data_IF_531637390491
#
_entry.id   IF_531637390491
#
_cell.length_a   1.000
_cell.length_b   1.000
_cell.length_c   1.000
_cell.angle_alpha   90.00
_cell.angle_beta   90.00
_cell.angle_gamma   90.00
#
_symmetry.space_group_name_H-M   'P 1'
#
loop_
_entity.id
_entity.type
_entity.pdbx_description
1 polymer ?
#
# COMPACT_ATOMS: atom_id res chain seq x y z
N UNK A 1 -1.91 -28.63 0.14
CA UNK A 1 -0.05 -28.41 0.13
C UNK A 1 0.22 -27.14 -0.20
N UNK A 2 0.43 -25.77 0.29
CA UNK A 2 0.93 -24.88 -0.04
C UNK A 2 2.29 -24.76 -1.61
N UNK A 3 1.57 -24.02 -2.39
CA UNK A 3 2.50 -23.48 -3.22
C UNK A 3 3.15 -22.60 -3.21
N UNK A 4 4.36 -23.02 -4.04
CA UNK A 4 5.46 -21.47 -3.15
C UNK A 4 5.88 -21.52 -5.05
N UNK A 5 6.01 -20.02 -5.07
CA UNK A 5 6.29 -19.05 -6.12
C UNK A 5 7.77 -18.78 -6.23
N UNK A 6 8.53 -18.91 -7.22
CA UNK A 6 9.74 -18.25 -7.35
C UNK A 6 9.76 -17.88 -8.17
N UNK A 7 10.46 -16.14 -8.44
CA UNK A 7 11.21 -14.83 -9.38
C UNK A 7 10.63 -15.54 -10.65
N UNK A 8 10.81 -16.72 -11.02
CA UNK A 8 10.64 -17.45 -12.66
C UNK A 8 8.98 -17.35 -12.60
N UNK A 9 8.00 -17.46 -11.62
CA UNK A 9 7.23 -17.80 -11.58
C UNK A 9 6.40 -16.53 -11.88
N UNK A 10 6.50 -15.37 -10.99
CA UNK A 10 6.37 -14.27 -11.84
C UNK A 10 6.25 -13.39 -12.91
N UNK A 11 4.86 -13.05 -13.35
CA UNK A 11 4.65 -11.95 -14.61
C UNK A 11 5.27 -10.62 -14.04
N UNK A 12 6.31 -10.07 -14.21
CA UNK A 12 6.70 -8.60 -13.73
C UNK A 12 5.50 -7.60 -14.26
N UNK A 13 5.69 -8.43 -15.64
CA UNK A 13 4.64 -6.96 -16.39
C UNK A 13 3.22 -6.47 -15.73
N UNK A 14 2.68 -6.99 -14.70
CA UNK A 14 1.91 -7.10 -13.97
C UNK A 14 2.11 -5.54 -13.08
N UNK A 15 3.02 -5.25 -13.40
CA UNK A 15 3.13 -3.88 -11.78
C UNK A 15 4.00 -2.86 -12.70
N UNK A 16 4.70 -3.26 -13.68
CA UNK A 16 5.46 -3.03 -14.62
C UNK A 16 5.52 -1.46 -15.37
N UNK A 17 4.21 -1.55 -15.54
CA UNK A 17 4.04 -0.09 -16.04
C UNK A 17 2.85 0.60 -15.04
N UNK A 18 2.54 -0.15 -14.09
CA UNK A 18 1.79 0.90 -13.21
C UNK A 18 2.18 1.79 -11.92
N UNK A 19 1.99 2.87 -11.67
CA UNK A 19 2.17 3.89 -10.22
C UNK A 19 1.74 3.48 -9.21
N UNK A 20 2.82 3.71 -8.44
CA UNK A 20 2.36 3.04 -7.48
C UNK A 20 2.64 4.11 -6.33
N UNK A 21 1.48 4.31 -5.77
CA UNK A 21 1.45 5.64 -4.51
C UNK A 21 1.81 4.37 -3.04
N UNK A 22 2.46 4.96 -2.27
CA UNK A 22 2.71 4.83 -1.13
C UNK A 22 1.99 5.72 0.61
N UNK A 23 1.02 5.38 0.70
CA UNK A 23 0.38 6.67 1.94
C UNK A 23 0.72 5.81 3.32
N UNK A 24 1.89 7.35 3.35
CA UNK A 24 2.71 7.15 4.68
C UNK A 24 3.88 6.46 4.59
N UNK A 25 4.94 7.04 5.24
CA UNK A 25 6.32 7.04 5.36
C UNK A 25 6.77 6.42 6.52
N UNK A 26 6.38 5.37 7.46
CA UNK A 26 6.83 4.82 8.21
C UNK A 26 7.59 3.90 8.34
N UNK A 27 7.82 3.36 9.02
CA UNK A 27 9.31 2.10 8.68
C UNK A 27 8.91 0.94 7.87
N UNK A 28 7.40 0.95 7.03
CA UNK A 28 7.21 -0.39 6.44
C UNK A 28 6.83 0.62 5.22
N UNK A 29 6.29 2.27 4.78
CA UNK A 29 6.03 2.64 3.99
C UNK A 29 7.86 3.03 3.23
N UNK A 30 8.73 3.24 4.19
CA UNK A 30 10.16 3.72 3.63
C UNK A 30 10.51 2.54 2.68
N UNK A 31 10.36 1.00 3.35
CA UNK A 31 10.95 0.22 2.85
C UNK A 31 9.82 -0.54 1.65
N UNK A 32 9.05 0.10 1.55
CA UNK A 32 7.89 -0.86 0.46
C UNK A 32 8.40 0.33 -0.92
N UNK A 33 8.70 1.42 -0.88
CA UNK A 33 8.75 2.66 -1.44
C UNK A 33 10.17 2.60 -2.09
N UNK A 34 11.23 2.41 -1.28
CA UNK A 34 12.85 2.11 -1.67
C UNK A 34 13.04 0.71 -2.43
N UNK A 35 12.26 -0.31 -2.39
CA UNK A 35 12.11 -1.46 -2.90
C UNK A 35 11.18 -1.32 -4.18
N UNK A 36 10.40 -0.91 -4.38
CA UNK A 36 9.77 -0.52 -5.51
C UNK A 36 10.65 0.46 -6.68
N UNK A 37 10.80 1.10 -5.76
CA UNK A 37 11.84 2.18 -6.63
C UNK A 37 12.84 1.21 -7.07
N UNK A 38 13.79 0.71 -6.29
CA UNK A 38 15.23 -0.35 -6.63
C UNK A 38 14.69 -0.97 -7.90
N UNK A 39 13.33 -1.89 -7.70
CA UNK A 39 12.77 -2.61 -8.93
C UNK A 39 12.46 -1.67 -10.13
N UNK A 40 12.58 -1.09 -10.33
CA UNK A 40 12.07 0.22 -11.81
C UNK A 40 10.94 0.56 -11.91
N UNK A 41 10.12 0.41 -10.80
CA UNK A 41 8.38 0.77 -10.61
C UNK A 41 8.60 2.32 -10.32
N UNK A 42 7.45 2.78 -11.01
CA UNK A 42 7.19 4.02 -10.67
C UNK A 42 6.23 4.60 -9.90
N UNK A 43 6.83 4.89 -8.51
CA UNK A 43 6.52 5.34 -7.35
C UNK A 43 6.27 6.62 -6.39
N UNK A 44 5.33 7.40 -5.87
CA UNK A 44 5.56 8.19 -5.28
C UNK A 44 5.35 8.20 -3.31
N UNK A 45 5.36 9.07 -2.98
CA UNK A 45 4.98 9.10 -1.54
C UNK A 45 4.02 9.99 -1.46
N UNK A 46 2.57 9.50 -0.76
CA UNK A 46 1.40 9.98 -0.36
C UNK A 46 1.41 10.54 0.95
N UNK A 47 1.80 12.25 1.45
CA UNK A 47 1.81 12.53 2.90
C UNK A 47 0.63 13.62 3.01
N UNK A 48 0.54 13.85 4.32
CA UNK A 48 -0.47 15.04 4.54
C UNK A 48 0.79 16.28 4.32
N UNK A 49 0.19 16.97 4.30
CA UNK A 49 1.37 18.50 4.65
C UNK A 49 1.36 18.84 5.84
N UNK A 50 2.55 19.05 5.54
CA UNK A 50 3.51 19.35 7.14
C UNK A 50 4.28 18.27 7.54
N UNK A 51 3.91 16.98 7.16
CA UNK A 51 4.43 15.72 7.81
C UNK A 51 5.71 16.18 7.83
N UNK A 52 6.73 15.74 8.39
CA UNK A 52 7.75 15.19 9.19
C UNK A 52 8.67 14.30 8.59
N UNK A 53 8.06 13.41 7.76
CA UNK A 53 8.57 12.61 6.69
C UNK A 53 9.05 12.57 5.36
N UNK A 54 8.45 14.30 5.33
CA UNK A 54 8.49 14.47 3.80
C UNK A 54 10.09 14.41 3.47
N UNK A 55 10.88 15.39 4.25
CA UNK A 55 11.91 15.98 4.03
C UNK A 55 12.91 14.06 4.21
N UNK A 56 12.93 13.23 4.98
CA UNK A 56 13.24 11.76 4.61
C UNK A 56 12.84 10.75 3.29
N UNK A 57 12.27 11.32 2.84
CA UNK A 57 11.41 10.80 1.33
C UNK A 57 12.07 11.30 0.27
N UNK A 58 12.18 12.96 0.42
CA UNK A 58 12.68 13.63 -0.79
C UNK A 58 14.43 13.45 -0.76
N UNK A 59 14.77 13.25 0.30
CA UNK A 59 16.22 12.96 0.81
C UNK A 59 16.61 11.43 0.55
N UNK A 60 15.63 10.19 0.54
CA UNK A 60 15.68 8.90 -0.19
C UNK A 60 15.57 8.89 -1.48
N UNK A 61 15.34 10.41 -1.94
CA UNK A 61 15.42 10.73 -3.65
C UNK A 61 13.58 10.13 -4.23
N UNK A 62 12.86 9.56 -3.32
CA UNK A 62 10.91 9.50 -3.73
C UNK A 62 10.72 10.97 -3.71
N UNK A 63 9.82 10.95 -5.07
CA UNK A 63 8.76 11.78 -5.14
C UNK A 63 7.78 12.18 -3.77
N UNK A 64 7.59 13.18 -3.55
CA UNK A 64 6.31 13.34 -2.45
C UNK A 64 5.31 14.00 -2.92
N UNK A 65 4.16 13.57 -2.62
CA UNK A 65 2.89 14.60 -3.31
C UNK A 65 1.71 14.45 -1.64
N UNK A 66 0.77 15.32 -2.08
CA UNK A 66 -0.59 15.56 -1.41
C UNK A 66 -1.13 14.06 -1.34
N UNK A 67 -1.89 13.71 0.12
CA UNK A 67 -2.51 12.52 -0.58
C UNK A 67 -3.25 12.20 -1.57
N UNK A 68 -4.59 13.61 -2.07
CA UNK A 68 -4.89 13.19 -3.27
C UNK A 68 -4.52 13.58 -4.37
N UNK A 69 -2.83 14.21 -4.40
CA UNK A 69 -2.57 13.97 -5.26
C UNK A 69 -1.73 12.76 -5.79
N UNK A 70 -1.43 12.20 -4.64
CA UNK A 70 -0.56 11.06 -5.07
C UNK A 70 -1.96 9.89 -5.21
N UNK A 71 -3.05 10.00 -4.59
CA UNK A 71 -4.09 8.55 -5.04
C UNK A 71 -4.64 8.88 -6.67
N UNK A 72 -4.61 10.45 -7.15
CA UNK A 72 -5.01 10.94 -8.14
C UNK A 72 -4.06 10.41 -9.44
N UNK A 73 -2.91 10.30 -8.88
CA UNK A 73 -1.90 9.34 -10.19
C UNK A 73 -1.64 8.94 -10.38
N UNK A 74 -2.03 7.50 -9.00
CA UNK A 74 -1.51 6.14 -8.92
C UNK A 74 -2.87 4.97 -9.44
N UNK A 75 -2.14 4.37 -10.04
CA UNK A 75 -3.20 3.23 -10.33
C UNK A 75 -2.83 1.85 -9.40
N UNK A 76 -2.13 1.95 -8.41
CA UNK A 76 -2.03 1.56 -7.11
C UNK A 76 -1.91 1.97 -5.71
N UNK A 77 -2.53 1.76 -5.11
CA UNK A 77 -2.42 3.02 -3.70
C UNK A 77 -2.70 1.92 -2.12
N UNK A 78 -1.13 1.47 -1.93
CA UNK A 78 -0.71 1.20 -0.73
C UNK A 78 -0.79 1.80 0.68
N UNK A 79 -2.01 1.55 1.41
CA UNK A 79 -2.14 2.27 2.26
C UNK A 79 -1.23 1.62 3.57
N UNK A 80 -0.49 2.36 4.07
CA UNK A 80 0.31 2.35 5.12
C UNK A 80 0.29 3.36 6.21
N UNK A 81 -1.00 3.98 6.13
CA UNK A 81 -1.24 4.60 7.61
C UNK A 81 -1.47 3.98 8.81
N UNK A 82 -1.67 4.72 10.05
CA UNK A 82 -2.63 3.94 11.14
C UNK A 82 -3.80 3.57 10.57
N UNK A 83 -4.28 2.22 10.98
CA UNK A 83 -5.81 1.94 10.98
C UNK A 83 -7.04 2.78 11.57
N UNK A 84 -6.63 3.84 12.54
CA UNK A 84 -7.20 4.41 12.98
C UNK A 84 -7.51 5.64 11.91
N UNK A 85 -6.95 6.20 11.19
CA UNK A 85 -6.79 6.97 10.71
C UNK A 85 -7.38 6.78 8.57
N UNK A 86 -6.91 5.25 8.42
CA UNK A 86 -7.54 4.88 7.35
C UNK A 86 -8.85 5.27 6.80
N UNK A 87 -9.85 5.25 7.17
CA UNK A 87 -11.20 5.52 6.94
C UNK A 87 -11.10 7.03 6.45
N UNK A 88 -11.02 7.94 7.56
CA UNK A 88 -10.94 9.05 7.13
C UNK A 88 -10.01 9.85 5.88
N UNK A 89 -9.03 9.18 5.95
CA UNK A 89 -8.19 9.59 4.54
C UNK A 89 -8.66 8.71 3.26
N UNK A 90 -9.24 7.86 3.91
CA UNK A 90 -9.58 6.97 2.13
C UNK A 90 -11.29 7.72 1.92
N UNK A 91 -11.63 8.24 2.68
CA UNK A 91 -13.14 9.08 2.17
C UNK A 91 -12.74 10.48 1.81
N UNK A 92 -11.83 10.93 2.39
CA UNK A 92 -11.05 12.65 1.96
C UNK A 92 -10.63 12.54 1.14
N UNK A 93 -9.22 11.83 0.45
CA UNK A 93 -8.66 11.91 -0.12
C UNK A 93 -8.25 10.27 -1.34
N UNK A 94 -8.93 9.30 -1.49
CA UNK A 94 -8.67 7.82 -2.15
C UNK A 94 -9.98 8.13 -3.04
N UNK A 95 -10.78 7.69 -2.39
CA UNK A 95 -12.34 7.15 -2.84
C UNK A 95 -12.68 8.39 -4.15
N UNK A 96 -12.69 9.79 -4.19
CA UNK A 96 -12.91 10.62 -4.60
C UNK A 96 -11.73 10.64 -6.25
N UNK A 97 -10.38 10.04 -5.80
CA UNK A 97 -9.70 10.09 -6.86
C UNK A 97 -9.80 8.81 -7.74
N UNK A 98 -10.38 7.54 -6.99
CA UNK A 98 -10.17 5.98 -7.83
C UNK A 98 -11.18 6.21 -9.13
N UNK A 99 -10.35 5.08 -9.78
CA UNK A 99 -10.84 4.72 -11.14
C UNK A 99 -11.33 3.57 -11.48
N UNK A 100 -11.70 2.73 -12.06
CA UNK A 100 -12.03 1.55 -12.40
C UNK A 100 -10.96 0.69 -12.95
N UNK A 101 -10.08 -0.35 -12.16
CA UNK A 101 -9.09 -0.62 -12.45
C UNK A 101 -7.97 -0.80 -11.59
N UNK A 102 -8.14 0.51 -10.63
CA UNK A 102 -6.88 0.55 -9.30
C UNK A 102 -7.32 -0.68 -8.93
N UNK A 103 -5.92 -0.45 -8.23
CA UNK A 103 -6.06 -1.29 -6.65
C UNK A 103 -5.85 -0.66 -5.61
N UNK A 104 -6.35 -1.08 -4.54
CA UNK A 104 -5.91 -0.98 -2.66
C UNK A 104 -5.21 -2.26 -2.23
N UNK A 105 -4.19 -1.61 -1.87
CA UNK A 105 -3.14 -2.31 -1.02
C UNK A 105 -3.50 -2.27 0.67
N UNK A 106 -3.36 -2.67 0.81
CA UNK A 106 -3.13 -3.02 2.95
C UNK A 106 -2.33 -3.87 3.01
N UNK A 107 -1.63 -3.48 4.42
CA UNK A 107 -0.55 -4.13 4.99
C UNK A 107 -1.65 -4.78 6.61
N UNK A 108 -2.58 -4.40 6.43
CA UNK A 108 -3.88 -4.90 7.84
C UNK A 108 -5.03 -5.07 7.42
N UNK A 109 -5.97 -6.24 7.38
CA UNK A 109 -7.01 -6.12 6.80
C UNK A 109 -8.42 -5.68 7.63
N UNK A 110 -8.12 -4.58 8.59
CA UNK A 110 -8.82 -4.50 10.27
C UNK A 110 -9.84 -3.61 9.12
N UNK A 111 -9.95 -2.74 8.43
CA UNK A 111 -10.70 -1.55 7.90
C UNK A 111 -11.33 -2.15 7.02
N UNK A 112 -11.14 -3.03 6.00
CA UNK A 112 -11.61 -3.62 5.16
C UNK A 112 -12.68 -4.90 5.70
N UNK A 113 -12.24 -5.94 6.83
CA UNK A 113 -12.93 -7.21 7.52
C UNK A 113 -14.45 -6.23 8.54
N UNK A 114 -14.35 -4.91 8.76
CA UNK A 114 -15.37 -4.32 9.40
C UNK A 114 -15.68 -3.43 8.68
N UNK A 115 -16.15 -3.24 7.41
CA UNK A 115 -16.21 -2.50 6.47
C UNK A 115 -16.55 -0.71 7.20
N UNK A 116 -15.34 -0.44 7.43
CA UNK A 116 -14.90 1.18 7.64
C UNK A 116 -14.78 1.38 6.67
N UNK A 117 -14.18 1.09 5.61
CA UNK A 117 -13.87 1.35 4.22
C UNK A 117 -14.29 0.19 3.02
N UNK A 118 -15.29 0.78 2.23
CA UNK A 118 -15.75 0.41 1.73
C UNK A 118 -15.69 0.44 -0.23
N UNK A 119 -14.97 0.07 -0.82
CA UNK A 119 -14.11 0.30 -2.08
C UNK A 119 -15.32 -0.16 -3.14
N UNK A 120 -15.18 0.45 -4.28
CA UNK A 120 -16.35 0.46 -5.61
C UNK A 120 -15.90 -1.12 -6.37
N UNK A 121 -17.06 -1.91 -6.61
CA UNK A 121 -16.68 -3.12 -6.93
C UNK A 121 -15.45 -3.79 -8.36
N UNK A 122 -15.26 -2.28 -9.01
CA UNK A 122 -14.76 -2.48 -10.06
C UNK A 122 -12.73 -1.20 -9.66
N UNK A 123 -12.64 -1.62 -8.17
CA UNK A 123 -11.44 -1.43 -7.62
C UNK A 123 -10.79 -2.42 -7.37
N UNK A 124 -9.71 -2.86 -7.26
CA UNK A 124 -9.02 -4.30 -6.58
C UNK A 124 -8.63 -4.02 -5.10
N UNK A 125 -9.05 -5.14 -4.38
CA UNK A 125 -8.16 -5.43 -2.52
C UNK A 125 -7.57 -5.93 -2.79
N UNK A 126 -6.26 -5.94 -2.29
CA UNK A 126 -5.38 -6.55 -1.90
C UNK A 126 -4.12 -6.38 -0.72
N UNK A 127 -4.27 -7.71 -0.17
CA UNK A 127 -3.15 -7.28 0.95
C UNK A 127 -2.29 -8.05 1.02
N UNK A 128 -1.05 -7.05 1.34
CA UNK A 128 0.34 -7.54 0.93
C UNK A 128 1.02 -7.67 2.36
N UNK A 129 0.76 -8.76 3.72
CA UNK A 129 1.39 -8.51 5.32
C UNK A 129 2.65 -9.52 4.94
N UNK A 130 3.85 -9.12 5.16
CA UNK A 130 4.78 -10.34 6.25
C UNK A 130 4.40 -10.87 7.33
N UNK A 131 4.29 -11.97 6.91
CA UNK A 131 3.77 -13.15 8.47
C UNK A 131 5.29 -13.75 9.11
N UNK A 132 6.46 -13.61 7.94
CA UNK A 132 7.52 -14.21 7.97
C UNK A 132 8.69 -14.02 9.26
N UNK A 133 8.18 -12.69 9.38
CA UNK A 133 8.75 -12.28 10.27
C UNK A 133 9.16 -12.94 12.00
N UNK A 134 9.32 -13.80 12.28
CA UNK A 134 10.10 -14.77 13.16
C UNK A 134 10.24 -14.56 13.99
N UNK A 135 8.73 -14.50 14.80
CA UNK A 135 8.36 -14.63 16.07
C UNK A 135 7.37 -15.26 15.54
N UNK A 136 7.36 -16.65 16.04
CA UNK A 136 6.55 -17.34 16.38
C UNK A 136 5.42 -17.39 17.49
N UNK A 137 4.90 -16.39 17.32
CA UNK A 137 3.85 -16.28 18.26
C UNK A 137 2.43 -16.63 17.50
N UNK A 138 2.27 -17.82 18.20
CA UNK A 138 1.34 -18.83 18.12
C UNK A 138 -0.25 -18.00 17.84
N UNK A 139 -0.39 -16.99 18.35
CA UNK A 139 -1.44 -16.27 18.06
C UNK A 139 -1.71 -15.68 16.43
N UNK A 140 -0.31 -15.76 15.63
CA UNK A 140 -0.57 -15.36 14.76
C UNK A 140 -1.08 -16.70 13.16
N UNK A 141 -0.96 -17.61 14.14
CA UNK A 141 -1.22 -18.77 13.28
C UNK A 141 -2.95 -19.02 13.24
N UNK A 142 -3.38 -18.31 14.29
CA UNK A 142 -4.98 -18.72 14.44
C UNK A 142 -5.79 -17.42 13.29
N UNK A 143 -5.16 -16.42 12.79
CA UNK A 143 -5.67 -14.99 11.83
C UNK A 143 -5.78 -16.09 10.17
N UNK A 144 -4.94 -16.89 10.07
CA UNK A 144 -4.93 -17.51 8.38
C UNK A 144 -5.78 -17.97 8.11
N UNK A 145 -6.80 -18.41 9.36
CA UNK A 145 -7.75 -19.35 8.73
C UNK A 145 -9.75 -18.27 8.76
N UNK A 146 -9.13 -17.11 8.87
CA UNK A 146 -10.96 -16.43 8.55
C UNK A 146 -10.55 -16.07 7.05
#
# INVERSE_FOLDING_TARGET
>A
MANVYYETDVDHSAIADRKVAILGYGSQGHAHALNLKESGIDVCVGLRDGSSSAAKAAEAGLEVRSLSDASAWADVIMILLPDTDQAAVYEEHIAPNLSAGDALAFAHGFNIRFDLIDPPADVDVIMIADRTSTRLNSSHALISHA
#
